data_IF_749546164883
#
_entry.id   IF_749546164883
#
_cell.length_a   1.000
_cell.length_b   1.000
_cell.length_c   1.000
_cell.angle_alpha   90.00
_cell.angle_beta   90.00
_cell.angle_gamma   90.00
#
_symmetry.space_group_name_H-M   'P 1'
#
loop_
_entity.id
_entity.type
_entity.pdbx_description
1 polymer ?
#
# COMPACT_ATOMS: atom_id res chain seq x y z
N UNK A 1 -13.05 4.55 -11.67
CA UNK A 1 -12.16 5.05 -10.89
C UNK A 1 -12.22 6.41 -10.62
N UNK A 2 -12.27 6.63 -9.47
CA UNK A 2 -11.85 8.67 -8.89
C UNK A 2 -10.74 8.50 -9.01
N UNK A 3 -9.58 9.57 -9.81
CA UNK A 3 -8.37 10.16 -9.25
C UNK A 3 -8.32 10.54 -8.52
N UNK A 4 -7.64 9.99 -7.17
CA UNK A 4 -6.83 11.15 -6.11
C UNK A 4 -5.47 11.56 -6.60
N UNK A 5 -5.63 12.74 -7.17
CA UNK A 5 -4.76 13.44 -7.65
C UNK A 5 -4.30 14.22 -6.34
N UNK A 6 -3.40 13.76 -5.97
CA UNK A 6 -2.29 14.13 -4.66
C UNK A 6 -2.61 15.78 -4.70
N UNK A 7 -3.28 16.48 -3.58
CA UNK A 7 -2.92 18.02 -4.08
C UNK A 7 -2.02 18.68 -3.84
N UNK A 8 -0.72 18.20 -4.18
CA UNK A 8 0.30 18.75 -3.74
C UNK A 8 1.10 18.47 -5.45
N UNK A 9 1.58 19.94 -5.48
CA UNK A 9 1.97 20.01 -6.54
C UNK A 9 3.47 19.46 -6.61
N UNK A 10 3.57 18.43 -7.30
CA UNK A 10 4.82 17.85 -7.42
C UNK A 10 6.27 18.52 -7.45
N UNK A 11 7.11 18.54 -6.38
CA UNK A 11 8.27 19.43 -6.86
C UNK A 11 9.61 19.03 -7.41
N UNK A 12 9.13 17.79 -8.55
CA UNK A 12 10.46 16.94 -9.77
C UNK A 12 9.89 18.20 -10.81
N UNK A 13 11.21 18.39 -11.26
CA UNK A 13 10.99 18.94 -12.70
C UNK A 13 11.06 18.06 -13.78
N UNK A 14 9.38 18.33 -13.81
CA UNK A 14 9.24 17.10 -15.12
C UNK A 14 10.02 17.01 -16.33
N UNK A 15 10.24 18.81 -16.91
CA UNK A 15 11.03 18.74 -17.96
C UNK A 15 12.27 17.97 -18.14
N UNK A 16 12.67 17.94 -17.26
CA UNK A 16 14.01 17.10 -16.91
C UNK A 16 13.90 16.20 -17.19
N UNK A 17 12.92 15.43 -16.66
CA UNK A 17 13.06 14.03 -16.44
C UNK A 17 12.35 13.30 -17.94
N UNK A 18 11.33 14.30 -18.80
CA UNK A 18 11.14 14.06 -19.58
C UNK A 18 12.29 13.71 -20.86
N UNK A 19 13.38 14.98 -20.92
CA UNK A 19 14.54 15.16 -21.50
C UNK A 19 15.49 13.86 -21.11
N UNK A 20 15.66 13.36 -20.31
CA UNK A 20 16.41 12.66 -19.69
C UNK A 20 16.63 11.50 -20.90
N UNK A 21 17.70 10.85 -21.27
CA UNK A 21 17.83 9.23 -22.31
C UNK A 21 17.83 8.32 -21.13
N UNK A 22 17.30 7.47 -21.60
CA UNK A 22 17.84 6.02 -20.95
C UNK A 22 19.11 5.55 -20.24
N UNK A 23 20.18 5.74 -21.13
CA UNK A 23 21.68 5.42 -21.41
C UNK A 23 22.26 6.29 -19.94
N UNK A 24 21.53 7.40 -19.69
CA UNK A 24 21.86 8.74 -18.89
C UNK A 24 21.31 8.14 -17.04
N UNK A 25 20.05 7.24 -17.31
CA UNK A 25 19.79 6.74 -15.84
C UNK A 25 20.85 5.86 -15.02
N UNK A 26 21.43 6.78 -14.19
CA UNK A 26 22.45 5.68 -13.02
C UNK A 26 21.61 4.74 -12.64
N UNK A 27 22.00 3.06 -12.71
CA UNK A 27 21.50 2.25 -12.68
C UNK A 27 22.43 1.66 -11.19
N UNK A 28 23.41 1.98 -10.97
CA UNK A 28 24.65 1.25 -10.21
C UNK A 28 24.20 0.67 -8.91
N UNK A 29 23.21 1.06 -8.43
CA UNK A 29 22.33 0.92 -7.15
C UNK A 29 21.86 -0.42 -7.06
N UNK A 30 21.27 -0.48 -8.30
CA UNK A 30 20.30 -1.76 -8.60
C UNK A 30 20.23 -2.53 -9.49
N UNK A 31 21.12 -4.23 -9.42
CA UNK A 31 20.99 -4.64 -10.50
C UNK A 31 19.96 -4.75 -11.82
N UNK A 32 20.52 -5.01 -12.99
CA UNK A 32 19.20 -5.10 -13.59
C UNK A 32 18.81 -6.35 -13.75
N UNK A 33 17.15 -6.26 -13.89
CA UNK A 33 16.20 -7.29 -13.51
C UNK A 33 15.83 -7.62 -15.01
N UNK A 34 16.29 -8.99 -15.74
CA UNK A 34 16.30 -9.44 -16.84
C UNK A 34 15.03 -10.67 -16.84
N UNK A 35 14.58 -10.88 -18.05
CA UNK A 35 13.10 -11.85 -18.11
C UNK A 35 13.16 -13.10 -17.54
N UNK A 36 14.17 -13.39 -16.67
CA UNK A 36 13.85 -14.63 -15.70
C UNK A 36 13.60 -14.11 -14.46
N UNK A 37 14.06 -12.87 -13.83
CA UNK A 37 12.81 -12.74 -13.26
C UNK A 37 11.28 -12.22 -12.73
N UNK A 38 11.27 -11.96 -14.33
CA UNK A 38 10.00 -11.44 -14.48
C UNK A 38 9.32 -12.72 -15.13
N UNK A 39 9.39 -13.90 -15.50
CA UNK A 39 9.12 -15.09 -15.71
C UNK A 39 8.39 -15.79 -14.54
N UNK A 40 8.90 -15.83 -12.72
CA UNK A 40 8.73 -15.73 -11.92
C UNK A 40 8.29 -14.92 -10.79
N UNK A 41 8.01 -14.01 -11.52
CA UNK A 41 7.03 -12.33 -10.54
C UNK A 41 5.68 -13.04 -10.58
N UNK A 42 5.39 -13.17 -9.56
CA UNK A 42 3.66 -13.09 -8.99
C UNK A 42 2.81 -11.60 -8.84
N UNK A 43 2.20 -11.00 -9.29
CA UNK A 43 1.42 -10.32 -9.29
C UNK A 43 0.47 -10.53 -8.37
N UNK A 44 0.56 -9.54 -6.81
CA UNK A 44 -0.35 -9.73 -5.64
C UNK A 44 -1.18 -7.92 -5.64
N UNK A 45 -2.05 -8.38 -6.44
CA UNK A 45 -3.01 -6.96 -6.31
C UNK A 45 -3.71 -7.64 -4.82
N UNK A 46 -4.12 -6.10 -4.06
CA UNK A 46 -4.75 -5.94 -2.72
C UNK A 46 -5.86 -6.17 -3.32
N UNK A 47 -6.31 -7.26 -2.58
CA UNK A 47 -8.44 -7.38 -2.69
C UNK A 47 -8.58 -6.99 -2.05
N UNK A 48 -9.74 -6.05 -2.65
CA UNK A 48 -10.65 -5.15 -2.12
C UNK A 48 -11.13 -5.43 -0.61
N UNK A 49 -11.12 -5.18 0.24
CA UNK A 49 -11.91 -5.24 1.54
C UNK A 49 -13.30 -4.96 1.22
N UNK A 50 -13.95 -6.10 1.97
CA UNK A 50 -15.50 -5.51 1.66
C UNK A 50 -16.08 -4.69 2.87
N UNK A 51 -16.94 -4.04 2.81
CA UNK A 51 -17.52 -3.31 3.41
C UNK A 51 -18.49 -3.68 4.24
N UNK A 52 -18.28 -3.64 5.83
CA UNK A 52 -19.60 -4.61 6.52
C UNK A 52 -19.61 -3.70 8.13
N UNK A 53 -20.76 -3.57 8.18
CA UNK A 53 -21.47 -2.54 9.60
C UNK A 53 -21.57 -4.26 10.62
N UNK A 54 -20.22 -3.85 11.15
CA UNK A 54 -20.31 -4.43 13.10
C UNK A 54 -20.23 -3.58 14.11
N UNK A 55 -21.05 -4.54 14.71
CA UNK A 55 -21.39 -3.63 16.39
C UNK A 55 -19.95 -3.75 17.19
N UNK A 56 -19.64 -2.78 18.07
CA UNK A 56 -18.52 -3.08 18.64
C UNK A 56 -18.80 -2.47 19.72
N UNK A 57 -18.25 -2.84 20.91
CA UNK A 57 -18.64 -2.12 22.28
C UNK A 57 -17.36 -1.04 22.58
N UNK A 58 -18.10 0.20 23.16
CA UNK A 58 -17.72 1.72 23.26
C UNK A 58 -16.15 1.53 23.71
N UNK A 59 -15.70 1.01 24.78
CA UNK A 59 -14.55 0.84 25.55
C UNK A 59 -13.61 0.41 24.20
N UNK A 60 -14.01 -0.27 23.84
CA UNK A 60 -12.96 -0.96 22.18
C UNK A 60 -13.07 -0.03 21.37
N UNK A 61 -13.78 0.56 20.95
CA UNK A 61 -14.16 1.64 19.68
C UNK A 61 -13.22 2.55 20.23
N UNK A 62 -13.12 3.31 21.92
CA UNK A 62 -12.23 4.43 22.28
C UNK A 62 -10.93 4.11 22.12
N UNK A 63 -10.58 2.82 22.41
CA UNK A 63 -9.27 2.20 22.98
C UNK A 63 -8.18 2.29 21.74
N UNK A 64 -9.31 2.18 20.68
CA UNK A 64 -8.97 2.29 18.86
C UNK A 64 -8.65 3.78 18.53
N UNK A 65 -9.66 4.09 19.17
CA UNK A 65 -9.50 5.80 18.33
C UNK A 65 -8.46 6.63 18.94
N UNK A 66 -8.21 6.72 20.48
CA UNK A 66 -7.30 7.15 21.22
C UNK A 66 -6.03 6.91 20.60
N UNK A 67 -5.52 5.85 19.64
CA UNK A 67 -4.43 6.08 19.14
C UNK A 67 -4.06 6.32 17.71
N UNK A 68 -4.79 7.66 17.47
CA UNK A 68 -4.98 8.16 16.43
C UNK A 68 -5.70 7.89 15.05
N UNK A 69 -5.49 8.11 14.07
CA UNK A 69 -6.24 8.02 12.64
C UNK A 69 -6.02 6.67 12.32
N UNK A 70 -6.78 5.79 11.15
CA UNK A 70 -6.43 4.52 11.12
C UNK A 70 -7.15 3.67 11.86
N UNK A 71 -7.89 3.66 12.73
CA UNK A 71 -8.30 3.38 13.68
C UNK A 71 -8.99 1.74 12.74
N UNK A 72 -9.76 1.93 11.95
CA UNK A 72 -10.36 0.70 11.53
C UNK A 72 -9.34 -0.23 10.93
N UNK A 73 -8.36 0.57 10.70
CA UNK A 73 -7.30 -0.35 9.49
C UNK A 73 -6.73 -0.77 10.74
N UNK A 74 -6.60 -0.85 11.88
CA UNK A 74 -5.67 -1.55 13.27
C UNK A 74 -7.01 -2.58 13.85
N UNK A 75 -8.42 -2.51 13.32
CA UNK A 75 -9.19 -3.25 14.12
C UNK A 75 -9.05 -4.28 12.96
N UNK A 76 -9.15 -4.22 11.60
CA UNK A 76 -8.57 -5.20 10.26
C UNK A 76 -7.64 -6.14 10.89
N UNK A 77 -6.76 -5.29 11.32
CA UNK A 77 -4.90 -5.94 10.88
C UNK A 77 -5.23 -7.13 12.05
N UNK A 78 -5.50 -6.61 13.24
CA UNK A 78 -6.17 -7.57 14.55
C UNK A 78 -7.02 -8.93 14.36
N UNK A 79 -8.21 -8.36 13.85
CA UNK A 79 -8.76 -9.85 13.32
C UNK A 79 -8.38 -10.66 12.19
N UNK A 80 -7.30 -10.29 11.50
CA UNK A 80 -6.48 -10.81 10.08
C UNK A 80 -5.59 -11.39 11.06
N UNK A 81 -4.66 -10.82 12.09
CA UNK A 81 -3.64 -11.60 12.83
C UNK A 81 -4.43 -12.96 13.80
N UNK A 82 -5.92 -13.06 14.14
CA UNK A 82 -6.46 -13.70 15.24
C UNK A 82 -6.91 -14.73 14.16
N UNK A 83 -7.50 -14.35 12.59
CA UNK A 83 -7.54 -15.24 11.92
C UNK A 83 -6.91 -16.12 11.88
N UNK A 84 -5.48 -15.88 11.22
CA UNK A 84 -4.63 -16.75 10.80
C UNK A 84 -3.76 -17.31 11.91
N UNK A 85 -4.11 -16.69 13.03
CA UNK A 85 -3.45 -17.76 14.16
C UNK A 85 -4.13 -18.77 14.56
N UNK A 86 -5.87 -18.87 14.28
CA UNK A 86 -6.35 -19.90 13.88
C UNK A 86 -7.11 -20.99 12.99
N UNK A 87 -6.17 -20.64 11.80
CA UNK A 87 -6.01 -21.18 10.60
C UNK A 87 -4.78 -22.40 10.63
N UNK A 88 -5.59 -23.70 10.39
CA UNK A 88 -4.64 -24.73 10.13
C UNK A 88 -3.67 -25.23 8.94
#
# INVERSE_FOLDING_TARGET
MKKHATKKRSRTNWATIDALQDKEIDTSDIPEQGNIFFKRAVLRLPEPKTAVTIRLDREVLDWFKAKGPGYQTRINALLRAYMQAHRS
#
